data_IF_023408319638
#
_entry.id   IF_023408319638
#
_cell.length_a   1.000
_cell.length_b   1.000
_cell.length_c   1.000
_cell.angle_alpha   90.00
_cell.angle_beta   90.00
_cell.angle_gamma   90.00
#
_symmetry.space_group_name_H-M   'P 1'
#
loop_
_entity.id
_entity.type
_entity.pdbx_description
1 polymer ?
#
# COMPACT_ATOMS: atom_id res chain seq x y z
N UNK A 1 -12.81 16.82 11.18
CA UNK A 1 -13.58 16.11 10.29
C UNK A 1 -13.28 14.43 10.26
N UNK A 2 -14.17 13.74 10.23
CA UNK A 2 -13.28 12.40 10.14
C UNK A 2 -13.53 11.60 8.68
N UNK A 3 -12.28 10.44 8.21
CA UNK A 3 -12.85 9.59 7.41
C UNK A 3 -14.18 9.17 7.68
N UNK A 4 -14.09 8.81 6.54
CA UNK A 4 -15.73 7.78 6.08
C UNK A 4 -15.25 7.14 4.81
N UNK A 5 -16.18 6.12 4.48
CA UNK A 5 -16.33 5.51 3.33
C UNK A 5 -16.03 6.35 1.93
N UNK A 6 -16.49 7.31 1.91
CA UNK A 6 -16.79 8.31 1.06
C UNK A 6 -15.49 9.10 0.99
N UNK A 7 -14.73 9.18 1.93
CA UNK A 7 -13.60 10.00 1.49
C UNK A 7 -12.95 9.57 0.65
N UNK A 8 -12.45 10.92 -0.65
CA UNK A 8 -11.74 10.83 -1.51
C UNK A 8 -10.06 10.22 -0.85
N UNK A 9 -9.61 9.79 -2.17
CA UNK A 9 -8.04 9.26 -2.08
C UNK A 9 -6.94 10.67 -2.45
N UNK A 10 -7.31 11.44 -2.81
CA UNK A 10 -6.24 12.69 -3.09
C UNK A 10 -7.02 13.67 -2.27
N UNK A 11 -5.94 14.22 -1.61
CA UNK A 11 -6.52 15.24 -0.11
C UNK A 11 -5.39 15.71 0.63
N UNK A 12 -5.69 16.54 1.73
CA UNK A 12 -4.60 16.70 3.16
C UNK A 12 -4.91 15.52 4.09
N UNK A 13 -3.51 15.09 4.15
CA UNK A 13 -3.74 14.23 5.53
C UNK A 13 -4.07 14.76 6.72
N UNK A 14 -5.11 13.60 7.54
CA UNK A 14 -5.32 14.56 8.87
C UNK A 14 -4.97 13.91 9.73
N UNK A 15 -3.75 12.80 9.67
CA UNK A 15 -2.62 12.53 10.79
C UNK A 15 -1.93 13.33 10.52
N UNK A 16 -0.81 13.51 11.42
CA UNK A 16 0.94 13.84 11.16
C UNK A 16 2.04 12.54 10.95
N UNK A 17 2.71 12.90 10.82
CA UNK A 17 3.97 12.27 10.91
C UNK A 17 4.07 11.56 11.87
N UNK A 18 3.77 11.80 12.93
CA UNK A 18 4.55 11.43 14.59
C UNK A 18 3.17 10.64 14.83
N UNK A 19 1.42 11.07 14.13
CA UNK A 19 0.92 10.51 14.85
C UNK A 19 0.68 9.10 13.96
N UNK A 20 1.10 8.95 12.92
CA UNK A 20 0.98 7.94 12.45
C UNK A 20 2.18 6.57 12.35
N UNK A 21 3.51 7.81 13.26
CA UNK A 21 4.61 6.66 13.62
C UNK A 21 4.24 5.97 14.93
N UNK A 22 3.74 6.74 15.98
CA UNK A 22 3.76 6.63 17.42
C UNK A 22 2.11 5.48 17.33
N UNK A 23 1.52 5.66 16.15
CA UNK A 23 0.26 4.33 16.03
C UNK A 23 1.11 3.14 15.37
N UNK A 24 1.98 3.22 14.62
CA UNK A 24 2.76 2.01 13.83
C UNK A 24 3.30 1.26 14.99
N UNK A 25 4.06 2.12 15.56
CA UNK A 25 4.81 1.71 17.09
C UNK A 25 4.84 1.13 18.13
N UNK A 26 3.38 1.88 18.39
CA UNK A 26 2.40 1.00 19.56
C UNK A 26 1.98 -0.25 19.31
N UNK A 27 2.28 -1.21 18.78
CA UNK A 27 1.86 -2.30 17.85
C UNK A 27 2.90 -3.65 17.17
N UNK A 28 2.18 -5.04 17.40
CA UNK A 28 3.60 -5.47 16.33
C UNK A 28 3.88 -5.02 14.74
N UNK A 29 5.02 -4.94 14.48
CA UNK A 29 5.54 -4.50 13.19
C UNK A 29 6.69 -5.55 12.77
N UNK A 30 6.38 -6.68 12.82
CA UNK A 30 7.51 -7.60 12.85
C UNK A 30 8.41 -7.36 12.74
N UNK A 31 9.66 -7.21 11.53
CA UNK A 31 10.84 -7.03 12.21
C UNK A 31 11.53 -5.91 12.23
N UNK A 32 11.20 -4.67 11.69
CA UNK A 32 10.92 -3.14 11.50
C UNK A 32 11.19 -2.55 13.29
N UNK A 33 11.83 -1.67 13.33
CA UNK A 33 12.44 -0.82 14.36
C UNK A 33 11.48 -0.29 14.42
N UNK A 34 11.06 1.04 15.57
CA UNK A 34 10.67 2.44 15.90
C UNK A 34 11.59 3.76 15.13
N UNK A 35 12.78 2.71 15.04
CA UNK A 35 14.05 3.70 13.84
C UNK A 35 13.24 3.93 12.75
N UNK A 36 12.76 2.95 12.11
CA UNK A 36 12.55 2.54 10.60
C UNK A 36 11.20 3.16 10.31
N UNK A 37 10.30 2.81 11.30
CA UNK A 37 9.07 3.39 11.26
C UNK A 37 9.08 5.19 11.39
N UNK A 38 9.49 5.50 12.24
CA UNK A 38 9.79 7.10 12.42
C UNK A 38 10.53 7.85 11.47
N UNK A 39 11.60 7.53 10.94
CA UNK A 39 12.55 8.01 10.29
C UNK A 39 12.83 7.84 8.69
N UNK A 40 12.13 6.49 8.36
CA UNK A 40 12.33 5.95 7.10
C UNK A 40 10.71 5.85 6.52
N UNK A 41 10.47 5.03 6.58
CA UNK A 41 8.96 4.53 6.07
C UNK A 41 7.54 5.73 6.19
N UNK A 42 7.25 6.22 7.22
CA UNK A 42 6.24 7.21 7.81
C UNK A 42 6.68 8.40 6.80
N UNK A 43 8.01 9.14 7.39
CA UNK A 43 8.35 9.86 6.70
C UNK A 43 8.62 10.01 4.82
N UNK A 44 8.79 8.92 4.23
CA UNK A 44 8.83 8.66 2.91
C UNK A 44 7.63 8.52 2.06
N UNK A 45 6.73 7.95 3.20
CA UNK A 45 5.08 8.02 2.76
C UNK A 45 4.61 9.30 2.26
N UNK A 46 5.16 9.91 3.77
CA UNK A 46 4.06 11.40 3.78
C UNK A 46 5.01 12.62 2.32
N UNK A 47 6.24 12.41 2.15
CA UNK A 47 6.89 12.87 0.85
C UNK A 47 6.30 12.32 -0.68
N UNK A 48 6.20 11.25 -0.86
CA UNK A 48 5.88 10.48 -2.00
C UNK A 48 4.33 10.89 -2.17
N UNK A 49 3.24 10.58 -0.93
CA UNK A 49 2.07 11.48 -0.76
C UNK A 49 2.23 12.56 -1.56
N UNK A 50 2.89 13.30 -0.68
CA UNK A 50 2.80 15.41 -0.68
C UNK A 50 3.18 15.58 -2.50
N UNK A 51 4.02 14.73 -2.76
CA UNK A 51 4.10 14.94 -4.73
C UNK A 51 3.56 15.10 -5.30
N UNK A 52 2.16 14.05 -5.28
CA UNK A 52 1.20 13.27 -5.81
C UNK A 52 -0.22 14.15 -5.47
N UNK A 53 -0.18 14.37 -4.51
CA UNK A 53 -1.45 14.57 -3.95
C UNK A 53 -2.24 13.91 -2.70
N UNK A 54 -1.86 12.51 -2.78
CA UNK A 54 -2.83 11.74 -2.04
C UNK A 54 -2.54 12.11 -0.82
N UNK A 55 -3.67 11.63 0.06
CA UNK A 55 -3.85 11.62 1.69
C UNK A 55 -3.03 10.30 1.98
N UNK A 56 -1.93 10.46 2.54
CA UNK A 56 -0.41 10.12 3.24
C UNK A 56 -1.70 9.00 4.72
N UNK A 57 -2.50 9.49 5.23
CA UNK A 57 -3.07 8.94 6.22
C UNK A 57 -3.87 7.69 5.86
N UNK A 58 -4.15 8.12 4.66
CA UNK A 58 -5.58 6.90 4.22
C UNK A 58 -4.53 6.02 3.48
N UNK A 59 -3.09 6.40 2.39
CA UNK A 59 -2.37 5.54 2.32
C UNK A 59 -1.77 4.49 3.18
N UNK A 60 -1.17 4.84 4.41
CA UNK A 60 -0.78 4.22 5.87
C UNK A 60 -1.36 3.08 6.41
N UNK A 61 -3.04 3.84 6.33
CA UNK A 61 -4.20 2.60 6.85
C UNK A 61 -4.08 2.10 6.16
N UNK A 62 -4.21 2.22 4.46
CA UNK A 62 -3.76 0.62 3.92
C UNK A 62 -2.72 -0.22 3.82
N UNK A 63 -1.36 0.17 4.39
CA UNK A 63 -0.31 -0.08 4.70
C UNK A 63 -0.62 -1.13 5.93
N UNK A 64 -1.29 -0.61 6.84
CA UNK A 64 -1.58 -1.63 8.33
C UNK A 64 -2.53 -2.48 7.78
N UNK A 65 -3.88 -2.12 7.28
CA UNK A 65 -4.57 -3.08 7.16
C UNK A 65 -4.05 -4.26 6.02
N UNK A 66 -3.42 -4.14 4.91
CA UNK A 66 -2.81 -4.94 4.18
C UNK A 66 -1.87 -6.16 4.77
N UNK A 67 -1.12 -5.39 5.40
CA UNK A 67 0.07 -6.13 5.99
C UNK A 67 0.06 -6.63 7.27
N UNK A 68 -1.46 -6.26 8.38
CA UNK A 68 -1.13 -6.28 9.45
C UNK A 68 -0.28 -5.73 10.48
N UNK A 69 0.07 -4.14 10.14
CA UNK A 69 0.86 -3.45 10.37
C UNK A 69 2.44 -3.54 10.36
N UNK A 70 3.12 -4.27 9.01
CA UNK A 70 3.75 -4.41 8.96
C UNK A 70 4.29 -6.11 9.21
N UNK A 71 3.33 -6.67 9.94
CA UNK A 71 4.03 -8.01 10.27
C UNK A 71 3.90 -9.34 9.89
N UNK A 72 3.18 -8.92 8.34
CA UNK A 72 3.04 -10.11 7.24
C UNK A 72 4.06 -10.59 6.73
N UNK A 73 4.11 -11.94 6.50
CA UNK A 73 5.51 -12.22 5.72
C UNK A 73 6.03 -11.56 4.44
N UNK A 74 5.21 -11.08 3.96
CA UNK A 74 5.14 -10.21 2.27
C UNK A 74 5.98 -8.89 3.07
N UNK A 75 5.26 -8.45 3.79
CA UNK A 75 5.74 -7.20 4.43
C UNK A 75 7.41 -6.94 5.00
N UNK A 76 7.83 -8.39 5.80
CA UNK A 76 9.16 -8.39 6.16
C UNK A 76 10.25 -7.95 4.73
N UNK A 77 12.04 -7.98 5.62
CA UNK A 77 12.93 -7.83 4.36
C UNK A 77 12.90 -9.64 3.99
N UNK A 78 13.37 -9.52 2.82
CA UNK A 78 13.87 -8.59 1.48
C UNK A 78 12.78 -8.41 0.92
N UNK A 79 11.28 -8.61 1.46
CA UNK A 79 10.43 -8.76 0.03
C UNK A 79 9.82 -7.58 0.34
N UNK A 80 8.91 -6.97 1.38
CA UNK A 80 8.84 -5.48 1.60
C UNK A 80 7.65 -4.93 0.62
N UNK A 81 6.85 -5.73 0.78
CA UNK A 81 5.51 -5.70 -0.20
C UNK A 81 4.56 -5.10 0.60
N UNK A 82 3.98 -3.49 0.58
CA UNK A 82 3.45 -3.06 1.24
C UNK A 82 1.79 -3.23 1.51
N UNK A 83 1.26 -4.04 0.17
CA UNK A 83 -0.05 -4.04 0.09
C UNK A 83 -0.89 -5.30 -0.69
N UNK A 84 0.36 -6.45 -0.47
CA UNK A 84 -0.05 -7.82 -0.99
C UNK A 84 -0.12 -7.46 -2.26
N UNK A 85 0.82 -6.75 -3.32
CA UNK A 85 1.07 -6.73 -4.67
C UNK A 85 0.94 -7.57 -5.27
N UNK A 86 0.58 -8.23 -6.23
CA UNK A 86 0.57 -9.38 -6.77
C UNK A 86 0.60 -10.90 -5.93
N UNK A 87 0.16 -10.74 -4.96
CA UNK A 87 0.37 -11.89 -3.92
C UNK A 87 -1.19 -12.60 -4.25
N UNK A 88 -0.92 -13.72 -5.07
CA UNK A 88 -2.73 -14.42 -5.34
C UNK A 88 -2.83 -15.69 -4.19
N UNK A 89 -1.91 -16.07 -3.28
CA UNK A 89 -2.03 -17.24 -2.50
C UNK A 89 -1.17 -18.32 -3.17
N UNK A 90 -1.10 -18.16 -4.36
CA UNK A 90 -0.80 -19.39 -5.10
C UNK A 90 0.50 -19.93 -4.53
N UNK A 91 1.05 -21.27 -4.36
CA UNK A 91 2.57 -21.74 -4.10
C UNK A 91 2.39 -22.91 -4.52
N UNK A 92 3.79 -23.44 -5.30
CA UNK A 92 4.46 -23.92 -6.12
C UNK A 92 5.66 -25.04 -5.64
N UNK A 93 5.75 -26.01 -6.01
CA UNK A 93 7.21 -26.49 -5.41
C UNK A 93 8.35 -26.04 -6.34
N UNK A 94 8.16 -25.98 -7.79
CA UNK A 94 9.34 -25.38 -8.53
C UNK A 94 8.48 -24.03 -8.87
N UNK A 95 9.86 -23.16 -9.44
CA UNK A 95 9.49 -22.00 -9.94
C UNK A 95 8.68 -22.20 -11.19
N UNK A 96 7.75 -21.05 -10.98
CA UNK A 96 7.08 -20.75 -12.13
C UNK A 96 7.77 -20.19 -13.44
N UNK A 97 8.25 -20.25 -14.76
CA UNK A 97 8.64 -19.69 -15.68
C UNK A 97 8.04 -17.46 -16.08
N UNK A 98 6.60 -17.74 -15.37
CA UNK A 98 6.33 -16.42 -15.57
C UNK A 98 5.91 -15.85 -13.87
N UNK A 99 5.40 -14.21 -14.08
CA UNK A 99 4.91 -14.23 -12.99
C UNK A 99 6.16 -13.91 -11.80
N UNK A 100 5.52 -13.63 -11.02
CA UNK A 100 6.49 -12.55 -9.36
C UNK A 100 6.81 -14.28 -8.60
N UNK A 101 7.77 -14.69 -8.31
CA UNK A 101 7.71 -15.67 -7.37
C UNK A 101 8.89 -15.60 -6.33
N UNK A 102 8.58 -15.53 -5.35
CA UNK A 102 9.24 -15.87 -3.80
C UNK A 102 9.64 -17.12 -3.01
N UNK A 103 10.73 -17.64 -3.09
CA UNK A 103 11.28 -18.62 -2.20
C UNK A 103 10.85 -18.47 -0.60
N UNK A 104 10.21 -19.35 0.14
CA UNK A 104 9.93 -19.35 1.21
C UNK A 104 10.06 -20.40 2.41
N UNK A 105 11.20 -20.45 2.78
CA UNK A 105 11.87 -21.44 3.99
C UNK A 105 11.37 -21.69 4.45
N UNK A 106 10.40 -21.45 5.47
CA UNK A 106 9.23 -22.06 6.15
C UNK A 106 9.10 -22.85 5.64
N UNK A 107 8.43 -22.72 4.15
CA UNK A 107 6.95 -23.48 3.64
C UNK A 107 7.92 -24.25 2.74
N UNK A 108 8.90 -24.38 2.29
CA UNK A 108 9.76 -24.92 1.35
C UNK A 108 8.88 -24.88 -0.46
N UNK A 109 8.72 -24.04 -0.15
CA UNK A 109 7.67 -23.37 -1.88
C UNK A 109 7.76 -21.99 -2.28
N UNK A 110 7.55 -22.36 -3.52
CA UNK A 110 7.18 -20.81 -4.18
C UNK A 110 6.45 -19.96 -4.11
N UNK A 111 6.18 -18.62 -3.57
CA UNK A 111 4.75 -17.92 -3.29
C UNK A 111 4.79 -17.09 -4.33
N UNK A 112 3.89 -17.00 -5.25
CA UNK A 112 3.59 -15.56 -6.23
C UNK A 112 3.15 -14.26 -5.62
N UNK A 113 4.04 -13.30 -5.51
CA UNK A 113 3.80 -11.90 -5.22
C UNK A 113 4.91 -11.50 -5.49
N UNK A 114 5.05 -10.28 -5.79
CA UNK A 114 6.05 -9.01 -5.64
C UNK A 114 7.15 -8.82 -4.78
N UNK A 115 8.44 -8.63 -4.84
CA UNK A 115 9.55 -8.29 -3.60
C UNK A 115 10.05 -6.94 -3.99
N UNK A 116 10.10 -6.02 -3.06
CA UNK A 116 10.51 -4.88 -3.85
C UNK A 116 12.03 -4.84 -3.02
N UNK A 117 13.21 -4.12 -3.25
CA UNK A 117 14.99 -4.51 -3.33
C UNK A 117 14.89 -3.06 -2.02
N UNK A 118 13.82 -2.19 -1.94
CA UNK A 118 14.12 -1.43 -1.24
C UNK A 118 12.70 -0.40 -0.79
N UNK A 119 12.06 -0.21 0.61
CA UNK A 119 11.31 0.87 0.51
C UNK A 119 11.17 1.95 -0.32
N UNK A 120 12.34 2.58 0.12
CA UNK A 120 11.54 4.57 -0.42
C UNK A 120 11.51 4.42 -2.09
N UNK A 121 12.46 3.69 -2.82
CA UNK A 121 12.49 3.73 -4.08
C UNK A 121 11.56 3.24 -4.88
N UNK A 122 11.36 1.72 -4.96
CA UNK A 122 10.59 0.67 -5.13
C UNK A 122 9.25 0.49 -4.50
N UNK A 123 8.79 -0.31 -3.05
CA UNK A 123 7.76 -0.33 -2.61
C UNK A 123 6.54 0.63 -2.26
N UNK A 124 7.19 1.92 -1.83
CA UNK A 124 6.59 2.90 -1.41
C UNK A 124 5.67 3.94 -3.18
N UNK A 125 6.62 3.79 -3.59
CA UNK A 125 6.24 4.37 -5.59
C UNK A 125 5.62 3.14 -5.90
N UNK A 126 5.83 2.09 -5.46
CA UNK A 126 4.55 0.92 -6.58
C UNK A 126 3.12 0.56 -4.95
N UNK A 127 3.11 1.16 -4.13
CA UNK A 127 2.19 1.14 -3.78
C UNK A 127 0.90 2.90 -3.90
N UNK A 128 1.61 3.47 -3.87
CA UNK A 128 1.42 4.88 -3.92
C UNK A 128 1.14 5.29 -5.60
N UNK A 129 1.75 4.74 -6.63
CA UNK A 129 1.43 4.84 -8.29
C UNK A 129 0.21 3.64 -8.33
N UNK A 130 0.34 2.72 -7.39
CA UNK A 130 -0.97 1.74 -7.91
C UNK A 130 -2.24 2.03 -7.66
N UNK A 131 -2.22 2.37 -6.46
CA UNK A 131 -3.34 3.07 -5.73
C UNK A 131 -4.00 4.68 -6.44
N UNK A 132 -3.16 5.27 -6.92
CA UNK A 132 -3.55 6.53 -8.28
C UNK A 132 -3.82 5.70 -9.34
N UNK A 133 -3.38 4.22 -9.96
CA UNK A 133 -3.79 3.91 -10.92
C UNK A 133 -5.53 3.46 -11.35
N UNK A 134 -6.00 2.94 -9.70
CA UNK A 134 -7.30 2.95 -9.38
C UNK A 134 -8.44 4.80 -9.33
N UNK A 135 -7.36 5.74 -9.10
CA UNK A 135 -8.39 6.42 -8.71
C UNK A 135 -8.33 7.71 -9.71
N UNK A 136 -7.72 7.28 -10.91
CA UNK A 136 -7.37 8.55 -12.20
C UNK A 136 -7.03 7.40 -13.07
N UNK A 137 -7.36 8.06 -14.43
CA UNK A 137 -6.99 7.98 -15.79
C UNK A 137 -5.70 8.98 -16.29
N UNK A 138 -4.97 8.26 -17.30
CA UNK A 138 -3.76 8.97 -17.74
C UNK A 138 -3.95 10.45 -18.27
N UNK A 139 -5.14 10.45 -18.64
CA UNK A 139 -5.52 11.65 -19.22
C UNK A 139 -5.97 12.90 -17.82
N UNK A 140 -6.44 12.35 -17.04
CA UNK A 140 -6.54 13.18 -15.74
C UNK A 140 -5.13 13.15 -14.76
N UNK A 141 -4.04 12.81 -14.88
CA UNK A 141 -2.99 12.75 -14.24
C UNK A 141 -2.31 13.77 -14.80
N UNK A 142 -1.46 14.67 -13.86
CA UNK A 142 -0.17 15.22 -13.86
C UNK A 142 1.33 14.63 -14.22
N UNK A 143 2.20 15.01 -15.08
CA UNK A 143 3.62 14.39 -15.38
C UNK A 143 4.06 13.71 -14.33
N UNK A 144 4.44 13.99 -13.07
CA UNK A 144 5.00 13.32 -12.03
C UNK A 144 3.64 11.76 -11.63
N UNK A 145 2.38 12.23 -11.59
CA UNK A 145 1.41 11.07 -11.48
C UNK A 145 1.53 9.91 -12.30
N UNK A 146 2.00 10.21 -13.51
CA UNK A 146 1.39 9.27 -15.00
C UNK A 146 3.04 8.68 -14.16
N UNK A 147 4.23 9.30 -14.10
CA UNK A 147 5.76 8.57 -14.21
C UNK A 147 5.55 7.79 -13.02
N UNK A 148 4.44 7.85 -11.73
CA UNK A 148 4.85 7.05 -11.08
C UNK A 148 3.51 6.33 -10.95
N UNK A 149 2.43 6.36 -11.67
CA UNK A 149 1.34 5.16 -12.07
C UNK A 149 2.63 4.05 -12.53
N UNK A 150 3.08 4.63 -13.94
CA UNK A 150 3.78 3.38 -15.04
C UNK A 150 4.82 2.68 -14.61
N UNK A 151 5.64 3.75 -13.11
CA UNK A 151 6.62 2.67 -12.38
C UNK A 151 5.82 1.98 -11.73
N UNK A 152 4.49 2.09 -11.14
CA UNK A 152 3.81 1.07 -10.33
C UNK A 152 3.32 -0.24 -10.77
N UNK A 153 3.01 0.21 -12.11
CA UNK A 153 2.33 -0.87 -13.01
C UNK A 153 3.01 -1.68 -14.13
N UNK A 154 4.78 -1.51 -13.89
CA UNK A 154 5.70 -2.06 -14.40
C UNK A 154 5.87 -3.09 -13.43
N UNK A 155 6.03 -3.32 -12.51
CA UNK A 155 6.04 -4.11 -11.17
C UNK A 155 4.78 -5.09 -11.23
N UNK A 156 3.44 -4.84 -11.57
CA UNK A 156 1.96 -5.38 -11.70
C UNK A 156 1.12 -4.48 -12.38
N UNK A 157 1.20 -5.21 -13.44
CA UNK A 157 0.06 -4.50 -14.31
C UNK A 157 -1.42 -4.27 -14.14
N UNK A 158 -2.34 -3.63 -13.90
CA UNK A 158 -3.77 -3.16 -13.74
C UNK A 158 -4.50 -2.97 -14.52
N UNK A 159 -4.99 -4.35 -15.31
CA UNK A 159 -6.14 -4.41 -16.68
C UNK A 159 -7.19 -4.03 -16.90
N UNK A 160 -7.88 -3.99 -15.30
CA UNK A 160 -9.16 -3.41 -15.03
C UNK A 160 -9.32 -2.54 -13.82
N UNK A 161 -10.02 -1.53 -13.89
CA UNK A 161 -10.41 -0.32 -12.78
C UNK A 161 -9.60 0.37 -12.72
N UNK A 162 -8.81 0.89 -13.92
CA UNK A 162 -8.41 2.14 -13.98
C UNK A 162 -8.94 3.23 -13.72
N UNK A 163 -8.93 4.22 -13.27
CA UNK A 163 -9.84 5.63 -12.85
C UNK A 163 -10.93 5.30 -12.56
N UNK A 164 -11.22 3.75 -11.76
CA UNK A 164 -12.87 3.80 -10.90
C UNK A 164 -12.68 3.89 -9.86
N UNK A 165 -11.99 4.32 -9.12
CA UNK A 165 -12.31 3.92 -7.51
C UNK A 165 -11.62 5.38 -6.65
N UNK A 166 -12.14 6.79 -7.16
CA UNK A 166 -11.57 8.21 -6.76
C UNK A 166 -11.64 8.00 -4.83
N UNK A 167 -12.46 7.38 -4.48
CA UNK A 167 -12.92 7.58 -3.23
C UNK A 167 -12.66 6.23 -2.58
N UNK A 168 -12.11 5.78 -1.45
CA UNK A 168 -11.83 4.47 -0.16
C UNK A 168 -13.16 3.59 -0.83
N UNK A 169 -14.42 4.07 -0.91
CA UNK A 169 -15.53 2.95 -1.10
C UNK A 169 -15.39 2.44 -2.34
N UNK A 170 -14.51 3.33 -3.42
CA UNK A 170 -14.53 2.89 -4.89
C UNK A 170 -12.99 1.85 -4.92
N UNK A 171 -12.76 1.47 -3.85
CA UNK A 171 -11.43 0.38 -3.99
C UNK A 171 -12.21 -0.82 -3.25
N UNK A 172 -13.70 -1.09 -3.05
CA UNK A 172 -14.29 -2.43 -2.63
C UNK A 172 -14.82 -2.78 -3.50
N UNK A 173 -14.08 -3.97 -3.47
CA UNK A 173 -14.22 -4.99 -4.57
C UNK A 173 -13.17 -5.11 -6.06
N UNK A 174 -12.36 -4.01 -5.91
CA UNK A 174 -11.65 -3.61 -6.79
C UNK A 174 -9.89 -3.69 -6.42
N UNK A 175 -9.49 -3.41 -5.35
CA UNK A 175 -8.57 -3.58 -4.62
C UNK A 175 -8.36 -5.04 -4.05
N UNK A 176 -9.24 -5.03 -2.69
CA UNK A 176 -9.52 -6.16 -1.87
C UNK A 176 -10.66 -7.05 -2.68
N UNK A 177 -10.83 -8.39 -3.03
CA UNK A 177 -12.27 -8.84 -3.40
C UNK A 177 -12.27 -10.14 -2.65
N UNK A 178 -13.80 -10.13 -1.98
CA UNK A 178 -14.77 -9.40 -2.43
C UNK A 178 -14.99 -8.11 -1.70
N UNK A 179 -13.93 -7.58 -0.68
CA UNK A 179 -13.62 -6.55 -0.06
C UNK A 179 -14.80 -5.65 0.30
N UNK A 180 -15.96 -6.22 0.63
CA UNK A 180 -17.47 -5.26 0.51
C UNK A 180 -17.68 -4.16 1.54
N UNK A 181 -16.47 -4.34 2.67
CA UNK A 181 -16.68 -3.37 4.32
C UNK A 181 -14.96 -3.13 4.04
N UNK A 182 -14.47 -2.78 3.08
CA UNK A 182 -12.97 -2.28 2.53
C UNK A 182 -12.63 -0.67 3.57
N UNK A 183 -13.52 -0.31 2.62
CA UNK A 183 -13.43 1.45 3.11
C UNK A 183 -13.16 1.74 4.68
N UNK A 184 -14.64 1.06 5.17
CA UNK A 184 -15.09 0.87 6.39
C UNK A 184 -13.74 0.76 7.46
N UNK A 185 -12.83 -0.42 6.92
CA UNK A 185 -12.01 -0.60 8.15
C UNK A 185 -11.09 0.48 7.56
N UNK A 186 -10.73 1.00 6.37
CA UNK A 186 -9.07 1.42 6.14
C UNK A 186 -9.60 2.88 6.94
N UNK A 187 -10.90 3.74 6.59
CA UNK A 187 -11.60 4.82 7.47
C UNK A 187 -11.42 4.83 8.92
N UNK A 188 -11.91 3.59 9.42
CA UNK A 188 -11.75 3.48 11.16
C UNK A 188 -10.04 3.41 11.40
N UNK A 189 -9.62 2.80 10.49
CA UNK A 189 -8.03 2.62 11.06
C UNK A 189 -7.44 4.11 11.07
N UNK A 190 -7.95 4.76 9.99
CA UNK A 190 -7.51 6.23 9.32
C UNK A 190 -7.90 6.91 10.45
N UNK A 191 -8.77 6.98 11.40
CA UNK A 191 -9.41 7.90 12.30
C UNK A 191 -9.06 7.65 13.72
N UNK A 192 -8.48 6.23 13.97
CA UNK A 192 -7.84 5.88 15.27
C UNK A 192 -5.93 6.63 14.75
N UNK A 193 -6.20 6.37 13.83
CA UNK A 193 -4.31 7.51 13.77
C UNK A 193 -4.16 8.50 14.04
N UNK A 194 -5.24 9.48 13.54
CA UNK A 194 -5.61 10.80 13.79
C UNK A 194 -5.80 11.35 14.74
N UNK A 195 -6.40 10.15 16.20
CA UNK A 195 -6.76 10.65 17.61
C UNK A 195 -5.33 10.14 18.51
N UNK A 196 -4.42 9.61 17.81
CA UNK A 196 -3.17 9.31 18.40
C UNK A 196 -2.37 10.33 18.90
#
# INVERSE_FOLDING_TARGET
>A
MTYTADSPLFGTPKASVDQCARFMSSRAHGEYTEHDLRNVLVPAYYRVCGEVGLDSTLVISQLIHETGNLSSWWSQRPRRNPAGIGVTGQKQPAKPAAGAWVWNDQTQLWHEGVAFPAWDNDAIPAHIGRLMAYAMRDDQASTPQRELIARALSYRPLRRYRGEAPTLRGLNGRWAVPGTTYADRLSHTANAIAAT
#
